data_IF_700910911486
#
_entry.id   IF_700910911486
#
_cell.length_a   1.000
_cell.length_b   1.000
_cell.length_c   1.000
_cell.angle_alpha   90.00
_cell.angle_beta   90.00
_cell.angle_gamma   90.00
#
_symmetry.space_group_name_H-M   'P 1'
#
loop_
_entity.id
_entity.type
_entity.pdbx_description
1 polymer ?
#
# COMPACT_ATOMS: atom_id res chain seq x y z
N UNK A 1 -22.13 -14.49 -17.31
CA UNK A 1 -22.24 -13.55 -15.94
C UNK A 1 -23.41 -13.52 -15.83
N UNK A 2 -23.98 -13.02 -14.28
CA UNK A 2 -25.13 -12.49 -13.70
C UNK A 2 -24.56 -11.08 -14.62
N UNK A 3 -26.11 -10.67 -15.17
CA UNK A 3 -26.28 -9.49 -15.57
C UNK A 3 -25.36 -8.20 -14.24
N UNK A 4 -25.42 -6.58 -13.89
CA UNK A 4 -24.77 -6.16 -12.98
C UNK A 4 -25.82 -5.68 -12.03
N UNK A 5 -25.32 -5.68 -11.51
CA UNK A 5 -26.47 -5.53 -10.27
C UNK A 5 -25.09 -4.20 -8.98
N UNK A 6 -26.27 -3.26 -8.96
CA UNK A 6 -25.23 -2.23 -8.27
C UNK A 6 -25.18 -2.58 -6.40
N UNK A 7 -26.03 -3.40 -5.86
CA UNK A 7 -26.36 -3.65 -4.48
C UNK A 7 -25.04 -4.23 -4.36
N UNK A 8 -24.33 -5.71 -5.32
CA UNK A 8 -23.47 -6.50 -5.14
C UNK A 8 -22.24 -5.34 -5.07
N UNK A 9 -22.12 -4.29 -5.96
CA UNK A 9 -20.77 -3.44 -5.80
C UNK A 9 -20.48 -2.42 -4.24
N UNK A 10 -21.82 -1.88 -4.27
CA UNK A 10 -22.03 -1.43 -2.97
C UNK A 10 -21.68 -2.37 -1.56
N UNK A 11 -22.10 -3.96 -1.49
CA UNK A 11 -22.03 -4.25 -0.26
C UNK A 11 -20.18 -4.76 -0.53
N UNK A 12 -20.04 -5.02 -1.30
CA UNK A 12 -18.52 -5.66 -1.09
C UNK A 12 -17.82 -4.21 -1.28
N UNK A 13 -17.68 -3.45 -1.15
CA UNK A 13 -17.11 -2.16 -0.98
C UNK A 13 -17.48 -1.73 0.59
N UNK A 14 -18.11 -1.95 1.26
CA UNK A 14 -18.54 -1.59 2.92
C UNK A 14 -18.52 -2.66 3.18
N UNK A 15 -18.65 -4.26 3.06
CA UNK A 15 -18.04 -4.73 3.90
C UNK A 15 -16.43 -5.02 3.90
N UNK A 16 -15.36 -4.95 2.76
CA UNK A 16 -14.42 -4.53 2.49
C UNK A 16 -13.63 -3.35 3.02
N UNK A 17 -14.25 -1.67 3.65
CA UNK A 17 -13.99 -1.40 4.38
C UNK A 17 -14.29 -1.52 5.93
N UNK A 18 -15.23 -1.58 6.17
CA UNK A 18 -16.00 -2.88 7.24
C UNK A 18 -14.90 -3.86 7.75
N UNK A 19 -14.41 -4.73 7.13
CA UNK A 19 -13.12 -5.28 7.85
C UNK A 19 -11.58 -4.65 7.73
N UNK A 20 -11.68 -3.37 7.22
CA UNK A 20 -10.36 -2.63 7.16
C UNK A 20 -10.39 -2.25 8.94
N UNK A 21 -11.58 -1.36 8.84
CA UNK A 21 -12.20 -1.17 10.16
C UNK A 21 -11.78 -1.89 11.48
N UNK A 22 -12.30 -2.83 11.16
CA UNK A 22 -12.37 -4.30 12.75
C UNK A 22 -11.31 -4.90 12.37
N UNK A 23 -10.15 -4.14 11.17
CA UNK A 23 -8.37 -5.25 11.17
C UNK A 23 -7.85 -3.31 11.99
N UNK A 24 -8.50 -2.53 12.46
CA UNK A 24 -7.97 -1.37 12.97
C UNK A 24 -6.89 -0.50 11.91
N UNK A 25 -7.38 -0.84 10.92
CA UNK A 25 -6.25 -0.31 9.46
C UNK A 25 -6.64 1.39 9.71
N UNK A 26 -7.92 1.89 9.84
CA UNK A 26 -8.38 3.07 9.67
C UNK A 26 -9.72 3.28 10.47
N UNK A 27 -9.81 4.19 11.01
CA UNK A 27 -10.95 5.00 11.89
C UNK A 27 -12.25 4.51 11.12
N UNK A 28 -13.70 4.27 12.29
CA UNK A 28 -14.76 4.43 11.43
C UNK A 28 -15.44 5.25 11.03
N UNK A 29 -14.62 6.57 11.59
CA UNK A 29 -14.81 7.78 10.74
C UNK A 29 -14.02 8.32 9.20
N UNK A 30 -13.48 7.32 9.38
CA UNK A 30 -12.43 7.03 7.54
C UNK A 30 -13.95 7.06 6.74
N UNK A 31 -14.51 6.12 6.99
CA UNK A 31 -15.91 5.80 5.98
C UNK A 31 -16.92 6.43 6.01
N UNK A 32 -17.17 7.53 4.96
CA UNK A 32 -18.54 7.75 4.59
C UNK A 32 -19.86 6.99 3.58
N UNK A 33 -20.58 6.91 4.43
CA UNK A 33 -21.63 5.85 4.07
C UNK A 33 -22.45 7.15 3.18
N UNK A 34 -23.13 6.39 2.16
CA UNK A 34 -24.11 7.14 1.26
C UNK A 34 -25.67 7.58 2.24
N UNK A 35 -25.77 8.73 2.05
CA UNK A 35 -27.70 8.85 2.16
C UNK A 35 -28.84 7.48 1.95
N UNK A 36 -29.95 7.44 2.46
CA UNK A 36 -30.37 6.58 2.38
C UNK A 36 -31.09 6.70 0.60
N UNK A 37 -30.93 7.76 -0.20
CA UNK A 37 -31.46 8.04 -2.01
C UNK A 37 -29.60 8.18 -2.45
N UNK A 38 -28.95 7.76 -1.83
CA UNK A 38 -27.61 8.39 -2.42
C UNK A 38 -27.01 9.05 -2.49
N UNK A 39 -25.79 9.92 -2.65
CA UNK A 39 -24.97 11.38 -2.95
C UNK A 39 -25.85 12.15 -4.08
N UNK A 40 -26.64 12.76 -4.01
CA UNK A 40 -26.91 14.01 -4.09
C UNK A 40 -26.26 15.37 -5.32
N UNK A 41 -26.53 15.81 -6.28
CA UNK A 41 -25.70 16.43 -7.51
C UNK A 41 -24.91 17.70 -6.89
N UNK A 42 -25.52 17.96 -5.65
CA UNK A 42 -24.69 18.84 -4.92
C UNK A 42 -23.12 18.32 -4.10
N UNK A 43 -23.54 17.11 -4.06
CA UNK A 43 -22.41 16.44 -3.16
C UNK A 43 -21.59 15.27 -4.46
N UNK A 44 -22.20 14.65 -5.40
CA UNK A 44 -21.22 14.02 -6.16
C UNK A 44 -21.31 15.20 -7.44
N UNK A 45 -19.87 14.91 -8.49
CA UNK A 45 -19.86 15.75 -9.31
C UNK A 45 -20.64 14.73 -10.61
N UNK A 46 -21.59 14.61 -10.60
CA UNK A 46 -22.12 14.41 -11.97
C UNK A 46 -22.01 15.24 -12.69
N UNK A 47 -21.95 16.21 -12.95
CA UNK A 47 -21.58 17.40 -14.02
C UNK A 47 -20.29 16.65 -14.54
N UNK A 48 -19.00 17.00 -14.24
CA UNK A 48 -17.92 15.89 -14.23
C UNK A 48 -18.30 14.51 -14.94
N UNK A 49 -18.68 14.02 -14.39
CA UNK A 49 -18.88 12.55 -14.88
C UNK A 49 -19.71 12.65 -16.31
N UNK A 50 -20.79 13.32 -16.27
CA UNK A 50 -21.33 13.53 -17.68
C UNK A 50 -20.26 14.46 -18.93
N UNK A 51 -19.81 15.01 -18.45
CA UNK A 51 -18.82 15.92 -19.21
C UNK A 51 -17.85 14.60 -19.45
N UNK A 52 -17.12 13.98 -18.90
CA UNK A 52 -16.74 12.81 -18.93
C UNK A 52 -16.77 11.18 -19.71
N UNK A 53 -18.26 11.48 -20.03
CA UNK A 53 -18.83 10.28 -21.16
C UNK A 53 -19.19 9.22 -20.20
N UNK A 54 -19.62 9.37 -18.85
CA UNK A 54 -20.05 8.21 -18.12
C UNK A 54 -21.67 7.73 -18.35
N UNK A 55 -21.82 6.82 -18.32
CA UNK A 55 -23.15 6.28 -18.46
C UNK A 55 -24.38 6.35 -17.05
N UNK A 56 -25.19 7.09 -16.77
CA UNK A 56 -26.04 6.83 -15.79
C UNK A 56 -26.00 5.73 -14.94
N UNK A 57 -25.57 4.40 -15.29
CA UNK A 57 -25.56 3.42 -14.75
C UNK A 57 -24.28 3.04 -13.96
N UNK A 58 -23.29 3.83 -14.37
CA UNK A 58 -21.68 4.54 -13.97
C UNK A 58 -22.23 5.29 -12.56
N UNK A 59 -23.09 6.62 -13.14
CA UNK A 59 -23.19 7.58 -12.02
C UNK A 59 -24.43 7.09 -11.02
N UNK A 60 -25.52 6.27 -11.11
CA UNK A 60 -26.38 5.67 -10.07
C UNK A 60 -24.87 5.07 -9.50
N UNK A 61 -24.38 3.98 -9.88
CA UNK A 61 -23.12 3.32 -8.33
C UNK A 61 -22.47 4.39 -7.97
N UNK A 62 -21.97 5.35 -8.93
CA UNK A 62 -20.93 6.28 -7.76
C UNK A 62 -21.91 7.44 -6.56
N UNK A 63 -23.11 7.27 -6.83
CA UNK A 63 -24.42 7.83 -5.72
C UNK A 63 -24.81 7.03 -4.62
N UNK A 64 -24.18 5.48 -4.95
CA UNK A 64 -24.43 4.16 -3.74
C UNK A 64 -23.48 3.84 -3.25
N UNK A 65 -21.87 4.10 -3.70
CA UNK A 65 -21.08 3.59 -2.77
C UNK A 65 -20.73 4.39 -1.68
N UNK A 66 -20.10 3.77 -0.66
CA UNK A 66 -19.36 4.54 0.47
C UNK A 66 -17.79 5.02 -0.50
N UNK A 67 -17.79 6.13 0.53
CA UNK A 67 -16.34 6.99 0.67
C UNK A 67 -15.72 6.72 1.17
N UNK A 68 -13.97 6.85 1.50
CA UNK A 68 -12.85 6.67 2.26
C UNK A 68 -12.76 8.23 2.44
N UNK A 69 -12.92 9.25 3.68
CA UNK A 69 -12.41 10.26 3.81
C UNK A 69 -11.04 10.64 3.49
N UNK A 70 -10.02 11.47 2.69
CA UNK A 70 -8.46 11.77 2.20
C UNK A 70 -8.67 12.75 3.66
N UNK A 71 -6.90 12.74 3.72
CA UNK A 71 -6.55 13.11 5.02
C UNK A 71 -5.81 14.18 4.42
N UNK A 72 -6.06 15.55 4.35
CA UNK A 72 -5.27 16.78 4.05
C UNK A 72 -3.88 16.66 4.58
N UNK A 73 -4.22 16.24 5.83
CA UNK A 73 -2.67 16.45 7.13
C UNK A 73 -1.40 14.84 6.40
N UNK A 74 -1.88 14.21 5.54
CA UNK A 74 -1.29 12.70 6.00
C UNK A 74 -1.54 12.14 4.27
N UNK A 75 -0.94 10.92 4.58
CA UNK A 75 -0.99 10.09 3.49
C UNK A 75 -2.12 9.89 2.90
N UNK A 76 -2.35 9.59 1.73
CA UNK A 76 -4.03 8.80 0.97
C UNK A 76 -3.98 7.38 1.44
N UNK A 77 -5.76 6.61 1.97
CA UNK A 77 -5.30 5.42 2.26
C UNK A 77 -5.58 4.42 1.84
N UNK A 78 -4.28 3.87 1.70
CA UNK A 78 -4.60 2.45 1.24
C UNK A 78 -5.54 1.41 1.75
N UNK A 79 -6.38 1.08 0.88
CA UNK A 79 -7.77 0.20 0.73
C UNK A 79 -6.76 -1.55 0.29
N UNK A 80 -5.95 -1.09 -0.17
CA UNK A 80 -5.39 -2.75 -0.80
C UNK A 80 -4.20 -2.60 -0.87
N UNK A 81 -3.09 -3.39 -1.52
CA UNK A 81 -1.92 -3.32 -1.68
C UNK A 81 -1.36 -2.06 -2.89
N UNK A 82 -1.04 -0.99 -2.31
CA UNK A 82 -0.87 -0.33 -3.23
C UNK A 82 -1.89 0.71 -3.91
N UNK A 83 -3.11 0.57 -3.01
CA UNK A 83 -4.34 0.71 -4.06
C UNK A 83 -4.94 1.70 -3.33
N UNK A 84 -5.10 2.70 -3.84
CA UNK A 84 -6.05 4.49 -3.22
C UNK A 84 -7.47 4.44 -3.68
N UNK A 85 -8.53 4.63 -3.05
CA UNK A 85 -9.71 4.94 -3.39
C UNK A 85 -9.76 5.82 -4.20
N UNK A 86 -10.75 6.07 -5.11
CA UNK A 86 -11.34 7.32 -5.64
C UNK A 86 -12.71 7.82 -5.14
N UNK A 87 -12.20 9.06 -4.83
CA UNK A 87 -13.61 10.08 -4.38
C UNK A 87 -14.29 11.00 -5.68
N UNK A 88 -15.24 10.55 -5.78
CA UNK A 88 -16.13 11.25 -7.00
C UNK A 88 -17.04 12.50 -6.22
N UNK A 89 -16.92 12.32 -4.55
CA UNK A 89 -17.73 13.59 -4.33
C UNK A 89 -17.22 14.79 -4.32
N UNK A 90 -17.83 16.38 -4.51
CA UNK A 90 -17.12 17.76 -4.59
C UNK A 90 -16.22 18.18 -3.57
N UNK A 91 -16.53 17.38 -2.50
CA UNK A 91 -15.44 17.35 -1.36
C UNK A 91 -13.88 16.76 -1.67
N UNK A 92 -13.81 15.68 -2.91
CA UNK A 92 -12.55 15.23 -2.89
C UNK A 92 -11.53 16.26 -3.65
N UNK A 93 -10.36 15.79 -3.11
CA UNK A 93 -9.14 16.09 -3.67
C UNK A 93 -9.48 16.04 -5.18
N UNK A 94 -9.70 15.08 -6.14
CA UNK A 94 -9.86 15.04 -7.25
C UNK A 94 -10.52 16.63 -8.32
N UNK A 95 -11.43 16.86 -7.28
CA UNK A 95 -12.07 17.58 -8.09
C UNK A 95 -12.50 18.37 -7.09
N UNK A 96 -11.84 19.46 -6.59
CA UNK A 96 -11.63 20.38 -5.18
C UNK A 96 -10.52 21.35 -5.94
N UNK A 97 -10.02 21.33 -6.67
CA UNK A 97 -8.84 22.31 -7.04
C UNK A 97 -8.69 23.43 -7.82
N UNK A 98 -9.17 23.10 -9.18
CA UNK A 98 -9.17 23.75 -10.64
C UNK A 98 -10.70 24.11 -11.29
N UNK A 99 -11.20 24.90 -11.03
CA UNK A 99 -12.57 25.70 -11.79
C UNK A 99 -12.18 25.25 -13.08
N UNK A 100 -11.38 24.85 -13.57
CA UNK A 100 -11.03 25.67 -15.30
C UNK A 100 -10.68 24.06 -16.06
N UNK A 101 -10.79 22.95 -15.30
CA UNK A 101 -10.22 21.83 -16.12
C UNK A 101 -11.42 21.55 -16.62
N UNK A 102 -11.23 21.24 -18.29
CA UNK A 102 -12.12 20.64 -19.01
C UNK A 102 -12.35 19.45 -19.05
N UNK A 103 -12.97 18.48 -18.19
CA UNK A 103 -13.55 17.20 -17.96
C UNK A 103 -14.10 16.50 -19.54
N UNK A 104 -14.63 17.33 -20.45
CA UNK A 104 -15.08 17.05 -21.83
C UNK A 104 -14.12 16.20 -22.80
N UNK A 105 -12.19 17.04 -22.57
CA UNK A 105 -11.74 16.80 -23.89
C UNK A 105 -10.35 16.05 -23.44
N UNK A 106 -10.02 16.54 -21.63
CA UNK A 106 -8.90 15.41 -21.10
C UNK A 106 -9.41 14.45 -21.16
N UNK A 107 -8.14 13.19 -21.32
CA UNK A 107 -8.42 11.80 -21.32
C UNK A 107 -8.31 11.40 -20.46
N UNK A 108 -8.89 10.26 -19.70
CA UNK A 108 -9.37 10.07 -18.26
C UNK A 108 -7.80 9.48 -17.40
N UNK A 109 -6.96 9.18 -17.96
CA UNK A 109 -5.55 8.75 -17.69
C UNK A 109 -5.18 9.95 -17.25
N UNK A 110 -4.82 11.66 -18.06
CA UNK A 110 -4.54 12.65 -17.38
C UNK A 110 -5.20 13.47 -16.21
N UNK A 111 -6.41 13.10 -16.40
CA UNK A 111 -7.55 13.31 -15.15
C UNK A 111 -7.36 12.13 -13.88
N UNK A 112 -6.82 11.43 -13.93
CA UNK A 112 -6.33 10.55 -13.24
C UNK A 112 -7.35 8.82 -12.37
N UNK A 113 -8.15 8.98 -13.54
CA UNK A 113 -9.37 8.47 -13.62
C UNK A 113 -9.43 7.29 -14.69
N UNK A 114 -8.27 6.49 -15.22
CA UNK A 114 -8.11 5.21 -15.50
C UNK A 114 -6.66 5.02 -15.69
N UNK A 115 -6.18 4.10 -16.04
CA UNK A 115 -4.56 3.19 -15.59
C UNK A 115 -4.31 3.01 -17.01
N UNK A 116 -4.88 3.59 -18.14
CA UNK A 116 -4.18 3.53 -19.59
C UNK A 116 -4.64 4.23 -20.58
N UNK A 117 -3.76 4.64 -21.73
CA UNK A 117 -4.07 5.74 -22.77
C UNK A 117 -5.24 5.30 -23.72
N UNK A 118 -5.99 6.11 -23.81
CA UNK A 118 -6.81 5.98 -25.03
C UNK A 118 -8.27 5.60 -24.30
N UNK A 119 -9.60 5.38 -25.59
CA UNK A 119 -10.79 5.26 -24.93
C UNK A 119 -11.44 4.14 -23.90
N UNK A 120 -11.68 5.00 -22.57
CA UNK A 120 -12.54 4.33 -21.42
C UNK A 120 -14.30 4.12 -22.03
N UNK A 121 -14.81 3.05 -22.42
CA UNK A 121 -15.75 2.59 -22.41
C UNK A 121 -16.76 3.25 -21.46
N UNK A 122 -18.07 4.03 -21.99
CA UNK A 122 -18.80 4.62 -21.27
C UNK A 122 -19.69 4.05 -19.41
N UNK A 123 -19.98 2.87 -19.87
CA UNK A 123 -20.54 1.74 -18.39
C UNK A 123 -19.33 1.69 -17.79
N UNK A 124 -17.77 1.86 -17.65
CA UNK A 124 -17.03 1.44 -17.12
C UNK A 124 -16.47 2.75 -15.84
N UNK A 125 -15.90 2.55 -15.48
CA UNK A 125 -15.20 3.26 -14.05
C UNK A 125 -14.39 2.60 -13.10
N UNK A 126 -13.45 3.38 -12.52
CA UNK A 126 -12.23 3.25 -11.70
C UNK A 126 -12.96 3.41 -10.07
N UNK A 127 -12.39 2.32 -9.52
CA UNK A 127 -12.97 2.71 -8.23
C UNK A 127 -11.69 3.24 -7.61
N UNK A 128 -10.89 2.74 -7.65
CA UNK A 128 -9.48 3.15 -7.41
C UNK A 128 -8.48 4.11 -8.13
N UNK A 129 -7.24 4.26 -7.81
CA UNK A 129 -6.17 4.64 -8.73
C UNK A 129 -4.76 3.65 -7.41
N UNK A 130 -4.00 3.48 -8.99
CA UNK A 130 -2.32 2.59 -8.31
C UNK A 130 -1.27 3.74 -8.69
N UNK A 131 -0.13 3.11 -8.31
CA UNK A 131 1.39 3.59 -9.21
C UNK A 131 1.45 1.98 -9.37
N UNK A 132 2.19 1.33 -8.20
CA UNK A 132 2.26 -0.23 -8.58
C UNK A 132 1.02 -0.70 -7.57
N UNK A 133 0.31 -0.45 -7.23
CA UNK A 133 -1.21 -1.56 -6.84
C UNK A 133 -1.85 -1.69 -8.12
N UNK A 134 -3.27 -1.97 -7.68
CA UNK A 134 -4.13 -2.44 -8.53
C UNK A 134 -5.54 -1.72 -8.51
N UNK A 135 -5.82 -0.59 -9.74
CA UNK A 135 -7.09 -0.22 -10.22
C UNK A 135 -8.03 -1.59 -10.68
N UNK A 136 -9.14 -0.75 -9.55
CA UNK A 136 -10.70 -1.44 -9.75
C UNK A 136 -11.29 -0.71 -10.63
N UNK A 137 -10.99 -1.54 -11.87
CA UNK A 137 -12.06 -1.15 -13.17
C UNK A 137 -13.29 -1.43 -13.35
N UNK A 138 -14.84 -1.28 -12.96
CA UNK A 138 -15.88 -2.02 -12.81
C UNK A 138 -16.55 -1.62 -14.38
N UNK A 139 -17.06 -2.70 -15.02
CA UNK A 139 -17.89 -2.65 -15.84
C UNK A 139 -19.11 -2.94 -15.59
N UNK A 140 -20.18 -2.07 -15.90
CA UNK A 140 -21.67 -1.82 -15.06
C UNK A 140 -22.77 -2.29 -16.31
N UNK A 141 -21.81 -2.46 -17.56
CA UNK A 141 -22.65 -3.28 -18.23
C UNK A 141 -22.69 -4.74 -18.16
N UNK A 142 -21.19 -5.26 -18.58
CA UNK A 142 -21.03 -6.46 -18.63
C UNK A 142 -20.85 -7.11 -16.60
N UNK A 143 -21.32 -6.23 -15.70
CA UNK A 143 -21.13 -6.85 -14.32
C UNK A 143 -20.06 -7.31 -13.93
N UNK A 144 -18.89 -7.31 -14.49
CA UNK A 144 -17.35 -7.39 -13.63
C UNK A 144 -16.51 -6.32 -13.12
N UNK A 145 -15.67 -6.99 -13.08
CA UNK A 145 -14.18 -5.89 -13.00
C UNK A 145 -13.21 -6.50 -13.37
N UNK A 146 -12.50 -5.63 -13.69
CA UNK A 146 -10.86 -5.60 -14.40
C UNK A 146 -10.00 -5.24 -13.45
N UNK A 147 -9.32 -6.21 -12.70
CA UNK A 147 -8.03 -6.22 -11.92
C UNK A 147 -6.84 -4.97 -12.52
N UNK A 148 -6.69 -4.06 -12.88
CA UNK A 148 -5.48 -4.06 -13.76
C UNK A 148 -4.49 -3.27 -13.01
N UNK A 149 -3.68 -3.95 -12.59
CA UNK A 149 -2.06 -3.59 -12.01
C UNK A 149 -1.38 -3.83 -13.13
N UNK A 150 0.10 -4.60 -11.86
CA UNK A 150 1.54 -4.76 -13.08
C UNK A 150 1.64 -5.92 -13.52
N UNK A 151 0.46 -6.87 -13.51
CA UNK A 151 0.49 -8.31 -14.27
C UNK A 151 -0.35 -8.34 -14.85
N UNK A 152 -0.13 -8.43 -16.46
CA UNK A 152 -1.14 -8.73 -17.23
C UNK A 152 -1.37 -9.91 -17.94
N UNK A 153 -2.84 -10.79 -18.01
CA UNK A 153 -3.05 -11.64 -18.74
C UNK A 153 -2.36 -12.24 -19.83
N UNK A 154 -2.53 -10.72 -21.03
CA UNK A 154 -2.33 -10.91 -22.16
C UNK A 154 -0.78 -10.12 -22.41
N UNK A 155 0.05 -10.94 -23.79
CA UNK A 155 0.83 -9.49 -24.24
C UNK A 155 0.54 -8.11 -24.33
N UNK A 156 1.12 -7.22 -24.38
CA UNK A 156 0.57 -5.85 -25.02
C UNK A 156 0.42 -5.90 -26.44
N UNK A 157 1.88 -6.46 -27.33
CA UNK A 157 0.89 -6.35 -28.67
C UNK A 157 -0.22 -7.42 -29.06
N UNK A 158 -0.95 -8.13 -27.87
CA UNK A 158 -2.39 -8.76 -27.97
C UNK A 158 -3.30 -8.19 -28.04
N UNK A 159 -3.43 -6.87 -27.51
CA UNK A 159 -4.66 -5.74 -26.48
C UNK A 159 -4.51 -5.07 -28.16
N UNK A 160 -6.10 -4.47 -28.55
CA UNK A 160 -6.04 -3.42 -29.35
C UNK A 160 -6.34 -1.90 -28.79
N UNK A 161 -5.42 -1.36 -29.18
CA UNK A 161 -4.93 0.03 -28.52
C UNK A 161 -6.28 0.84 -28.01
N UNK A 162 -7.55 0.54 -28.47
CA UNK A 162 -8.73 1.06 -28.24
C UNK A 162 -9.03 0.41 -27.23
N UNK A 163 -8.85 -1.12 -26.68
CA UNK A 163 -9.15 -2.25 -26.12
C UNK A 163 -8.36 -2.37 -24.74
N UNK A 164 -7.64 -1.31 -23.93
CA UNK A 164 -6.74 -1.58 -22.92
C UNK A 164 -6.82 -2.76 -22.19
N UNK A 165 -8.48 -2.17 -21.60
CA UNK A 165 -8.79 -3.04 -20.26
C UNK A 165 -8.42 -4.75 -20.45
N UNK A 166 -8.80 -4.70 -21.75
CA UNK A 166 -8.67 -5.99 -22.05
C UNK A 166 -7.49 -6.95 -21.74
N UNK A 167 -6.18 -6.47 -21.62
CA UNK A 167 -4.75 -6.81 -20.85
C UNK A 167 -4.65 -7.69 -19.92
N UNK A 168 -6.19 -7.52 -19.04
CA UNK A 168 -6.23 -8.21 -18.10
C UNK A 168 -7.81 -9.06 -18.10
N UNK A 169 -7.97 -10.21 -17.35
CA UNK A 169 -9.08 -11.38 -17.63
C UNK A 169 -10.27 -10.40 -16.86
N UNK A 170 -11.66 -10.31 -17.10
CA UNK A 170 -12.58 -9.71 -16.58
C UNK A 170 -13.18 -10.52 -15.35
N UNK A 171 -13.04 -10.38 -13.93
CA UNK A 171 -13.37 -11.44 -13.22
C UNK A 171 -14.93 -11.15 -12.47
N UNK A 172 -15.83 -11.82 -11.89
CA UNK A 172 -17.15 -11.47 -11.36
C UNK A 172 -16.47 -10.39 -9.67
N UNK A 173 -17.45 -9.35 -10.17
CA UNK A 173 -17.31 -8.34 -8.80
C UNK A 173 -17.53 -9.58 -7.76
N UNK A 174 -18.38 -9.99 -6.86
CA UNK A 174 -18.10 -10.24 -5.76
C UNK A 174 -17.24 -11.38 -5.30
N UNK A 175 -16.82 -12.36 -6.72
CA UNK A 175 -15.86 -12.94 -6.98
C UNK A 175 -14.55 -12.51 -6.02
N UNK A 176 -13.88 -11.64 -6.62
CA UNK A 176 -12.97 -10.66 -6.85
C UNK A 176 -12.74 -10.02 -4.92
N UNK A 177 -13.74 -9.49 -4.96
CA UNK A 177 -14.19 -8.77 -3.46
C UNK A 177 -13.72 -10.35 -2.68
N UNK A 178 -13.99 -11.59 -2.48
CA UNK A 178 -14.34 -12.75 -1.72
C UNK A 178 -12.79 -13.12 -1.62
N UNK A 179 -12.22 -12.87 -2.70
CA UNK A 179 -10.79 -13.13 -2.72
C UNK A 179 -10.14 -12.22 -1.93
N UNK A 180 -9.77 -10.98 -2.30
CA UNK A 180 -9.21 -9.73 -1.20
C UNK A 180 -9.60 -9.81 0.24
N UNK A 181 -10.59 -10.27 0.25
CA UNK A 181 -11.34 -10.21 1.98
C UNK A 181 -10.96 -11.65 2.30
N UNK A 182 -11.00 -12.76 2.01
CA UNK A 182 -10.26 -13.83 1.96
C UNK A 182 -8.55 -13.57 2.32
N UNK A 183 -8.09 -12.88 1.77
CA UNK A 183 -6.45 -12.78 1.79
C UNK A 183 -6.35 -11.55 2.97
N UNK A 184 -7.03 -10.44 3.39
CA UNK A 184 -6.84 -9.96 4.51
C UNK A 184 -7.19 -10.66 5.49
N UNK A 185 -8.65 -11.64 5.94
CA UNK A 185 -9.08 -12.22 6.52
C UNK A 185 -8.06 -13.56 7.24
N UNK A 186 -7.15 -14.39 5.98
CA UNK A 186 -6.50 -15.18 6.72
C UNK A 186 -5.16 -14.73 6.37
N UNK A 187 -4.71 -13.47 6.79
CA UNK A 187 -3.46 -12.85 6.99
C UNK A 187 -2.44 -12.81 6.04
N UNK A 188 -3.02 -13.48 5.17
CA UNK A 188 -2.29 -13.02 3.88
C UNK A 188 -1.71 -11.74 3.28
N UNK A 189 -2.35 -10.90 3.65
CA UNK A 189 -2.30 -9.03 3.34
C UNK A 189 -2.59 -8.84 4.83
N UNK A 190 -1.83 -8.18 5.47
CA UNK A 190 -1.76 -7.46 6.73
C UNK A 190 -2.38 -5.87 6.38
N UNK A 191 -2.97 -5.43 6.30
CA UNK A 191 -3.21 -3.89 6.64
C UNK A 191 -2.21 -3.20 8.17
N UNK A 192 -1.50 -2.54 7.69
CA UNK A 192 -0.50 -1.92 9.05
C UNK A 192 -0.86 -0.41 8.81
N UNK A 193 -1.27 -0.51 10.23
CA UNK A 193 -1.41 1.25 10.45
C UNK A 193 0.17 1.93 10.15
N UNK A 194 -0.66 3.01 9.73
CA UNK A 194 0.64 3.78 9.74
C UNK A 194 1.52 4.29 10.98
N UNK A 195 2.72 4.20 10.65
CA UNK A 195 3.70 5.36 10.87
C UNK A 195 4.28 6.50 10.23
N UNK A 196 3.73 7.36 10.98
CA UNK A 196 3.57 8.82 10.38
C UNK A 196 4.83 9.19 8.91
N UNK A 197 4.65 9.20 8.07
CA UNK A 197 5.64 9.92 6.98
C UNK A 197 6.59 9.26 7.22
N UNK A 198 7.48 8.45 6.30
CA UNK A 198 8.63 8.19 5.75
C UNK A 198 8.51 8.05 4.42
N UNK A 199 8.49 9.20 3.38
CA UNK A 199 8.73 8.73 2.37
C UNK A 199 9.99 7.62 1.98
N UNK A 200 9.31 6.26 1.43
CA UNK A 200 10.14 5.60 1.22
C UNK A 200 10.66 6.17 -0.29
N UNK A 201 11.42 7.30 -0.69
CA UNK A 201 11.83 7.80 -2.30
C UNK A 201 12.31 6.29 -2.76
N UNK A 202 11.58 5.55 -3.81
CA UNK A 202 12.21 4.45 -4.77
C UNK A 202 12.96 5.97 -5.18
N UNK A 203 14.34 5.46 -5.04
CA UNK A 203 15.44 6.21 -6.13
C UNK A 203 15.45 5.84 -7.06
N UNK A 204 14.23 6.45 -8.35
CA UNK A 204 14.61 5.12 -9.62
C UNK A 204 16.00 6.17 -10.38
N UNK A 205 17.14 5.64 -10.23
CA UNK A 205 18.51 5.60 -10.47
C UNK A 205 18.33 4.77 -11.94
N UNK A 206 17.94 4.70 -12.92
CA UNK A 206 17.93 4.17 -14.01
C UNK A 206 19.50 4.87 -14.52
N UNK A 207 20.61 4.47 -14.17
CA UNK A 207 21.91 4.32 -14.78
C UNK A 207 22.49 3.26 -15.06
N UNK A 208 22.12 2.87 -16.56
CA UNK A 208 23.08 1.74 -16.80
C UNK A 208 24.57 0.82 -16.56
N UNK A 209 24.26 -0.01 -16.43
CA UNK A 209 25.92 -0.57 -15.99
C UNK A 209 26.75 -0.25 -14.77
N UNK A 210 26.29 -0.13 -13.51
CA UNK A 210 26.99 -0.24 -12.36
C UNK A 210 26.79 -2.26 -11.80
N UNK A 211 28.11 -2.69 -12.09
CA UNK A 211 28.66 -3.66 -11.35
C UNK A 211 28.96 -3.47 -9.98
N UNK A 212 28.22 -4.39 -8.98
CA UNK A 212 28.74 -3.89 -7.68
C UNK A 212 29.64 -4.79 -7.55
N UNK A 213 30.45 -4.22 -6.86
CA UNK A 213 31.62 -4.76 -6.56
C UNK A 213 31.81 -4.71 -5.17
N UNK A 214 31.85 -6.36 -4.76
CA UNK A 214 32.04 -6.38 -3.49
C UNK A 214 33.07 -6.86 -2.59
N UNK A 215 33.69 -5.57 -1.84
CA UNK A 215 34.99 -5.05 -1.64
C UNK A 215 34.14 -5.01 0.14
N UNK A 216 34.71 -6.31 0.96
CA UNK A 216 34.81 -6.39 2.35
C UNK A 216 36.08 -5.90 3.11
N UNK A 217 36.05 -4.22 3.78
CA UNK A 217 37.01 -4.52 4.28
C UNK A 217 37.48 -5.22 5.82
N UNK A 218 38.24 -6.52 6.29
CA UNK A 218 38.73 -6.47 7.24
C UNK A 218 37.77 -7.21 8.16
N UNK A 219 38.08 -8.17 8.40
CA UNK A 219 38.59 -8.91 9.54
C UNK A 219 37.63 -9.25 10.74
N UNK A 220 36.94 -8.50 11.52
CA UNK A 220 35.66 -9.38 12.17
C UNK A 220 34.71 -9.03 12.36
N UNK A 221 33.95 -8.69 11.04
CA UNK A 221 32.46 -8.47 10.91
C UNK A 221 31.70 -9.55 10.57
N UNK A 222 32.40 -11.30 9.93
CA UNK A 222 31.58 -11.83 9.01
C UNK A 222 31.32 -13.22 10.12
N UNK A 223 31.02 -13.17 11.25
CA UNK A 223 30.16 -13.75 12.67
C UNK A 223 28.68 -13.63 12.18
N UNK A 224 28.39 -14.53 12.15
CA UNK A 224 27.27 -15.27 12.74
C UNK A 224 26.92 -14.72 14.11
N UNK A 225 25.53 -14.36 13.93
CA UNK A 225 25.20 -13.50 15.35
C UNK A 225 24.91 -14.79 16.25
N UNK A 226 25.69 -14.05 17.03
CA UNK A 226 25.84 -14.91 18.73
C UNK A 226 24.62 -14.45 19.60
N UNK A 227 24.57 -15.37 20.31
CA UNK A 227 23.40 -15.00 21.36
C UNK A 227 23.86 -13.95 22.16
N UNK A 228 22.74 -12.76 22.58
CA UNK A 228 22.98 -12.04 23.40
C UNK A 228 22.95 -12.33 24.34
N UNK A 229 24.52 -11.96 25.35
CA UNK A 229 25.30 -12.53 26.12
C UNK A 229 24.15 -12.05 27.41
N UNK A 230 24.30 -12.92 28.52
CA UNK A 230 23.70 -13.29 29.67
C UNK A 230 23.77 -12.14 30.35
N UNK A 231 22.65 -11.61 31.27
CA UNK A 231 23.06 -10.33 31.94
C UNK A 231 22.01 -10.42 33.23
N UNK A 232 22.45 -10.15 34.57
CA UNK A 232 22.10 -10.20 35.82
C UNK A 232 21.26 -8.91 35.97
N UNK A 233 20.14 -8.79 36.30
CA UNK A 233 19.52 -7.70 36.83
C UNK A 233 18.33 -6.90 35.72
N UNK A 234 18.05 -5.72 35.78
CA UNK A 234 17.34 -5.09 35.06
C UNK A 234 17.47 -4.15 34.14
N UNK A 235 17.16 -4.43 32.68
CA UNK A 235 17.58 -3.14 31.28
C UNK A 235 16.68 -2.27 31.51
N UNK A 236 16.69 -1.04 31.14
CA UNK A 236 15.54 -0.09 31.03
C UNK A 236 15.55 -0.14 29.31
N UNK A 237 14.12 -0.55 29.60
CA UNK A 237 13.81 -0.71 28.13
C UNK A 237 12.52 0.24 27.37
N UNK A 238 12.85 1.80 27.54
CA UNK A 238 12.27 2.84 27.63
C UNK A 238 12.39 3.65 26.33
N UNK A 239 13.48 3.23 25.32
CA UNK A 239 13.88 3.98 24.80
C UNK A 239 13.97 3.22 23.36
N UNK A 240 14.03 3.67 22.15
CA UNK A 240 14.11 2.69 21.00
C UNK A 240 15.80 2.52 21.03
N UNK A 241 15.82 1.43 20.30
CA UNK A 241 17.67 0.94 20.34
C UNK A 241 17.76 1.88 18.66
N UNK A 242 19.51 1.91 18.21
CA UNK A 242 19.74 2.60 17.37
C UNK A 242 19.82 1.92 16.16
N UNK A 243 19.80 2.70 14.89
CA UNK A 243 19.67 1.82 13.53
C UNK A 243 21.17 1.01 13.32
N UNK A 244 20.98 0.36 12.37
CA UNK A 244 22.00 -0.21 11.57
C UNK A 244 22.53 0.63 10.89
N UNK A 245 23.97 0.45 10.50
CA UNK A 245 24.27 1.39 9.38
C UNK A 245 24.24 1.51 8.40
N UNK A 246 23.76 2.79 7.30
CA UNK A 246 23.16 2.51 5.98
C UNK A 246 23.57 4.03 5.63
N UNK A 247 23.45 4.45 4.46
CA UNK A 247 23.58 5.60 3.24
C UNK A 247 22.69 6.54 4.70
N UNK A 248 23.31 7.83 4.60
CA UNK A 248 22.48 9.02 5.76
C UNK A 248 21.55 9.88 4.76
N UNK A 249 21.00 9.39 3.59
CA UNK A 249 20.36 9.44 2.68
C UNK A 249 18.54 9.05 3.42
N UNK A 250 18.77 7.43 4.23
CA UNK A 250 17.63 6.77 4.23
C UNK A 250 18.17 6.89 6.40
N UNK A 251 18.76 7.58 7.08
CA UNK A 251 18.76 7.30 8.39
C UNK A 251 19.98 8.71 8.90
N UNK A 252 19.67 9.46 9.78
CA UNK A 252 20.37 10.29 10.52
C UNK A 252 21.23 9.31 11.36
N UNK A 253 22.73 10.01 10.77
CA UNK A 253 23.79 9.43 10.86
C UNK A 253 23.61 9.17 12.92
N UNK A 254 23.39 10.25 13.15
CA UNK A 254 23.35 10.42 14.59
C UNK A 254 22.85 9.10 15.42
N UNK A 255 21.76 8.22 14.60
CA UNK A 255 20.97 7.79 14.82
C UNK A 255 21.44 6.02 14.41
N UNK A 256 22.31 6.03 13.95
CA UNK A 256 23.09 4.50 13.61
C UNK A 256 23.93 4.44 15.00
N UNK A 257 23.96 3.09 14.63
CA UNK A 257 25.41 2.11 15.46
C UNK A 257 25.81 0.98 14.85
N UNK A 258 26.83 0.42 14.47
CA UNK A 258 27.27 -1.02 14.58
C UNK A 258 26.51 -1.92 15.51
N UNK A 259 27.05 -1.55 16.79
CA UNK A 259 25.60 -2.23 17.87
C UNK A 259 24.34 -2.31 18.05
N UNK A 260 24.05 -2.80 16.43
CA UNK A 260 22.31 -2.21 15.78
C UNK A 260 21.41 -3.26 16.61
N UNK A 261 21.77 -4.86 16.87
CA UNK A 261 20.71 -5.81 16.80
C UNK A 261 19.85 -5.16 17.88
N UNK A 262 18.64 -4.93 17.79
CA UNK A 262 17.36 -4.96 18.72
C UNK A 262 16.40 -5.09 18.07
N UNK A 263 15.31 -5.17 19.17
CA UNK A 263 13.70 -4.94 18.75
C UNK A 263 13.32 -4.54 20.09
N UNK A 264 11.84 -4.27 19.09
CA UNK A 264 10.76 -3.88 20.06
C UNK A 264 9.56 -4.74 20.78
N UNK A 265 9.36 -4.79 21.97
CA UNK A 265 7.86 -5.78 22.29
C UNK A 265 6.75 -4.52 22.64
N UNK A 266 5.76 -5.43 22.20
CA UNK A 266 4.53 -4.25 22.54
C UNK A 266 3.36 -4.96 23.06
N UNK A 267 3.03 -5.03 24.06
CA UNK A 267 1.91 -5.86 25.03
C UNK A 267 0.83 -5.30 25.09
N UNK A 268 -0.80 -5.77 24.59
CA UNK A 268 -2.17 -4.86 25.41
C UNK A 268 -1.47 -5.11 27.08
N UNK A 269 -1.63 -3.89 27.77
CA UNK A 269 -1.93 -3.60 29.59
C UNK A 269 -3.12 -4.84 29.73
N UNK A 270 -2.76 -5.23 30.94
CA UNK A 270 -3.93 -6.00 31.62
C UNK A 270 -4.60 -7.22 31.00
N UNK A 271 -3.55 -7.63 30.06
CA UNK A 271 -3.19 -8.75 29.70
C UNK A 271 -2.24 -10.28 31.01
N UNK A 272 -3.16 -10.95 31.40
CA UNK A 272 -2.25 -11.70 32.48
C UNK A 272 -0.74 -12.80 31.62
N UNK A 273 0.21 -12.63 32.10
CA UNK A 273 1.35 -13.14 31.61
C UNK A 273 1.61 -14.83 31.25
N UNK A 274 0.32 -15.49 31.95
CA UNK A 274 0.11 -16.44 31.68
C UNK A 274 -1.27 -16.96 30.62
N UNK A 275 -1.66 -16.01 29.99
CA UNK A 275 -2.42 -16.29 28.68
C UNK A 275 -1.76 -15.98 27.39
N UNK A 276 -1.20 -17.06 26.80
CA UNK A 276 -0.61 -17.18 25.34
C UNK A 276 -1.90 -16.33 24.23
N UNK A 277 -1.22 -15.55 23.62
CA UNK A 277 -1.69 -14.74 23.20
C UNK A 277 -0.68 -14.97 21.38
N UNK A 278 -1.86 -14.47 20.07
CA UNK A 278 -0.66 -14.15 19.10
C UNK A 278 0.03 -13.67 18.84
N UNK A 279 1.16 -13.71 18.00
CA UNK A 279 2.25 -12.71 18.55
C UNK A 279 2.68 -12.45 16.66
N UNK A 280 2.58 -10.58 16.24
CA UNK A 280 3.47 -10.37 14.84
C UNK A 280 4.03 -10.15 15.68
N UNK A 281 5.06 -10.58 14.38
CA UNK A 281 6.93 -10.53 13.96
C UNK A 281 7.35 -9.57 12.94
N UNK A 282 7.27 -8.32 12.99
CA UNK A 282 7.33 -7.36 11.86
C UNK A 282 9.23 -7.30 11.51
N UNK A 283 9.73 -7.74 10.54
CA UNK A 283 10.71 -7.75 10.09
C UNK A 283 10.88 -6.47 8.44
N UNK A 284 11.21 -5.39 8.71
CA UNK A 284 11.55 -4.42 7.76
C UNK A 284 12.10 -4.59 6.12
N UNK A 285 11.57 -4.06 5.50
CA UNK A 285 12.10 -4.11 3.78
C UNK A 285 12.83 -2.99 4.30
N UNK A 286 13.53 -3.14 2.52
CA UNK A 286 15.00 -1.68 2.60
C UNK A 286 15.66 -2.66 1.40
N UNK A 287 15.42 -3.90 0.54
CA UNK A 287 16.54 -4.42 -0.53
C UNK A 287 17.63 -4.92 0.15
N UNK A 288 17.32 -5.24 1.48
CA UNK A 288 18.62 -5.35 2.25
C UNK A 288 20.11 -4.40 2.28
N UNK A 289 19.66 -3.35 2.05
CA UNK A 289 20.83 -1.87 2.02
C UNK A 289 20.14 -0.98 3.13
N UNK A 290 19.05 -0.88 3.05
CA UNK A 290 18.61 0.00 4.17
C UNK A 290 17.23 -0.46 4.83
N UNK A 291 16.47 0.51 5.80
CA UNK A 291 15.33 0.30 6.59
C UNK A 291 15.67 0.10 7.85
N UNK A 292 15.02 -0.05 8.92
CA UNK A 292 15.01 0.03 10.10
C UNK A 292 13.63 -0.47 11.16
N UNK A 293 13.57 -0.98 12.52
CA UNK A 293 12.74 -1.23 13.19
C UNK A 293 11.35 0.33 12.85
N UNK A 294 11.96 1.89 13.02
CA UNK A 294 10.95 2.70 12.45
C UNK A 294 10.49 2.70 11.38
N UNK A 295 10.23 1.80 10.37
CA UNK A 295 9.40 2.01 9.23
C UNK A 295 7.82 1.02 9.60
N UNK A 296 7.50 1.04 10.74
CA UNK A 296 6.78 0.53 11.64
C UNK A 296 6.28 0.99 12.74
N UNK A 297 4.42 1.60 13.31
CA UNK A 297 5.24 2.07 14.86
C UNK A 297 3.88 1.37 15.53
N UNK A 298 4.28 0.18 16.15
CA UNK A 298 3.36 -1.12 16.66
C UNK A 298 2.68 -0.27 18.28
N UNK A 299 3.22 0.82 18.46
CA UNK A 299 2.68 1.04 19.90
C UNK A 299 1.13 2.32 19.74
N UNK A 300 1.52 2.68 18.54
CA UNK A 300 0.10 3.34 17.08
C UNK A 300 -0.53 2.67 17.18
N UNK A 301 -0.46 1.53 16.25
CA UNK A 301 -1.58 0.11 16.39
C UNK A 301 -1.77 -0.20 17.24
N UNK A 302 -1.57 0.00 18.04
CA UNK A 302 -1.74 -1.48 19.63
C UNK A 302 -2.76 -1.00 19.91
N UNK A 303 -3.58 0.46 20.04
CA UNK A 303 -4.83 0.32 20.32
C UNK A 303 -5.96 0.03 19.24
N UNK A 304 -5.56 0.03 17.92
CA UNK A 304 -6.62 -0.51 16.70
C UNK A 304 -6.43 -1.85 16.83
N UNK A 305 -5.01 -2.67 16.76
CA UNK A 305 -4.97 -4.17 17.19
C UNK A 305 -5.62 -4.98 17.84
N UNK A 306 -5.86 -4.13 19.34
CA UNK A 306 -6.36 -4.45 20.28
C UNK A 306 -7.83 -4.86 20.35
N UNK A 307 -8.86 -4.67 19.04
CA UNK A 307 -9.96 -5.14 18.65
C UNK A 307 -9.79 -6.90 18.28
N UNK A 308 -9.34 -7.03 18.00
CA UNK A 308 -9.24 -8.97 17.38
C UNK A 308 -8.10 -9.90 17.10
N UNK A 309 -6.65 -9.69 16.75
CA UNK A 309 -5.98 -9.80 15.95
C UNK A 309 -4.23 -10.21 16.52
N UNK A 310 -3.79 -9.16 16.87
CA UNK A 310 -2.80 -9.50 17.56
C UNK A 310 -2.62 -8.64 19.54
N UNK A 311 -2.32 -9.69 20.19
CA UNK A 311 -1.72 -8.31 21.34
C UNK A 311 -0.37 -8.70 21.34
N UNK A 312 0.64 -8.99 21.39
CA UNK A 312 1.92 -8.55 21.44
C UNK A 312 2.25 -8.64 19.97
N UNK A 313 3.53 -7.44 19.91
CA UNK A 313 3.66 -7.26 18.64
C UNK A 313 5.24 -7.46 18.64
N UNK A 314 6.35 -8.21 18.38
CA UNK A 314 7.90 -7.69 18.46
C UNK A 314 7.98 -7.07 16.89
N UNK A 315 8.30 -5.65 17.22
CA UNK A 315 8.75 -4.51 16.05
C UNK A 315 9.78 -4.12 15.63
N UNK A 316 10.54 -4.63 14.64
CA UNK A 316 12.00 -4.56 14.18
C UNK A 316 12.86 -4.97 14.68
N UNK A 317 13.13 -6.87 14.32
CA UNK A 317 14.71 -7.07 14.30
C UNK A 317 16.09 -6.40 13.83
N UNK A 318 16.32 -5.11 14.31
CA UNK A 318 17.09 -5.06 13.14
C UNK A 318 18.06 -5.26 12.81
N UNK A 319 18.57 -6.11 11.56
CA UNK A 319 19.56 -7.17 10.92
C UNK A 319 20.56 -5.73 9.92
N UNK A 320 21.36 -6.17 9.77
CA UNK A 320 22.62 -5.80 8.95
C UNK A 320 22.38 -6.10 7.88
N UNK A 321 22.63 -4.01 7.26
CA UNK A 321 22.11 -3.88 5.67
C UNK A 321 23.54 -3.91 4.74
N UNK A 322 23.74 -4.07 3.98
CA UNK A 322 24.68 -4.40 3.13
C UNK A 322 25.29 -3.03 2.74
N UNK A 323 26.60 -2.17 3.09
CA UNK A 323 27.01 -1.26 2.66
C UNK A 323 27.55 -0.92 1.55
N UNK A 324 26.71 0.09 0.69
CA UNK A 324 27.60 0.35 -0.77
C UNK A 324 28.61 1.58 -0.21
N UNK A 325 29.81 1.00 -0.46
CA UNK A 325 30.70 2.53 -0.93
C UNK A 325 30.83 2.97 -1.95
N UNK A 326 30.43 4.47 -1.98
CA UNK A 326 31.37 4.76 -3.14
C UNK A 326 32.55 4.62 -3.49
N UNK A 327 32.90 4.15 -4.90
CA UNK A 327 34.22 4.06 -5.23
C UNK A 327 34.99 5.49 -5.36
N UNK A 328 35.81 5.24 -4.47
CA UNK A 328 36.92 6.65 -4.35
C UNK A 328 37.74 6.45 -5.64
N UNK A 329 38.27 5.34 -6.48
CA UNK A 329 39.41 5.40 -7.46
C UNK A 329 38.58 4.59 -8.54
N UNK A 330 38.55 5.19 -9.46
CA UNK A 330 38.37 5.13 -11.02
C UNK A 330 39.12 3.60 -11.98
N UNK A 331 38.89 2.66 -12.07
CA UNK A 331 39.67 1.83 -13.31
C UNK A 331 40.20 0.87 -12.76
N UNK A 332 39.98 -0.12 -12.08
CA UNK A 332 40.46 -1.65 -13.09
C UNK A 332 39.73 -2.74 -12.76
N UNK A 333 39.29 -3.44 -13.92
CA UNK A 333 38.10 -4.96 -13.87
C UNK A 333 39.45 -6.01 -13.78
N UNK A 334 38.57 -7.00 -12.98
CA UNK A 334 39.11 -8.39 -13.64
C UNK A 334 38.50 -9.33 -12.65
N UNK A 335 37.73 -10.38 -13.97
CA UNK A 335 37.47 -11.39 -13.68
C UNK A 335 36.43 -12.29 -12.68
N UNK A 336 35.09 -13.01 -12.94
CA UNK A 336 34.69 -13.75 -11.56
C UNK A 336 35.49 -15.17 -11.81
N UNK A 337 36.20 -16.15 -10.98
CA UNK A 337 36.31 -17.19 -11.18
C UNK A 337 35.28 -18.00 -9.65
N UNK A 338 34.42 -17.99 -10.05
CA UNK A 338 33.98 -19.39 -9.83
C UNK A 338 33.41 -19.56 -8.01
N UNK A 339 32.45 -20.23 -7.75
CA UNK A 339 32.45 -21.26 -6.63
C UNK A 339 30.99 -21.35 -7.21
N UNK A 340 31.08 -23.07 -7.50
CA UNK A 340 29.78 -24.19 -7.26
C UNK A 340 29.16 -24.05 -5.89
#
# INVERSE_FOLDING_TARGET
MSGYDRDVVVDCLKRHYELLVRMGYMEPEAVELPPAGGWSDAELRVDALRAMGRSEAVIDLLRHIPYVHENDDADPVEIYTETFPLRYLRSGRWFGGNPGEDFATTPLLDLGFAPFDGPVPADMVSLTHADEGTWWLVDTKEGCIYPYGTEFDKNADEVPHDQQWRAVDPVPIQAYFDKIHAQVGNLEVVPAPRSGKWEARVVEEYTEEGQFALFLPSNKISRLSVYAATFNGTKLATRYGKTCVQDPIFADVDTQDEACLNFNVFRTRGIPLSQKTPVLVWIHGGAFYAGSYRSFDAAASMPQLRCRLFRLIVQGANHRVLQAKPNEDGVKSHDWKGMN
#
